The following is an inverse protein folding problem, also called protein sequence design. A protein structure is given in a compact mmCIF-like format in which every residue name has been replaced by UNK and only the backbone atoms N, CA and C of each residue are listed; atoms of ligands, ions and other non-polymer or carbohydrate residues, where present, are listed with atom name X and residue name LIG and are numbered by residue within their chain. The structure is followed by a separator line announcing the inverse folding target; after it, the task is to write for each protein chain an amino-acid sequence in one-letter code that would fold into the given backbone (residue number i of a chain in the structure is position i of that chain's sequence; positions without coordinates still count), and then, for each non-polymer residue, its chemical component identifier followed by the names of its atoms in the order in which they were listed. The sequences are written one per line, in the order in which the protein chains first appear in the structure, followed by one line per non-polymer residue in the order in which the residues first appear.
data_IF_464360790648
#
_entry.id   IF_464360790648
#
_cell.length_a   1.000
_cell.length_b   1.000
_cell.length_c   1.000
_cell.angle_alpha   90.00
_cell.angle_beta   90.00
_cell.angle_gamma   90.00
#
_symmetry.space_group_name_H-M   'P 1'
#
loop_
_entity.id
_entity.type
_entity.pdbx_description
1 polymer ?
#
# COMPACT_ATOMS: atom_id res chain seq x y z
N UNK A 1 5.20 -15.48 -44.38
CA UNK A 1 5.39 -16.06 -45.84
C UNK A 1 7.12 -15.48 -46.52
N UNK A 2 8.26 -15.88 -46.91
CA UNK A 2 9.03 -15.05 -47.31
C UNK A 2 8.83 -15.31 -48.80
N UNK A 3 8.95 -14.42 -49.47
CA UNK A 3 9.26 -14.25 -50.90
C UNK A 3 10.72 -14.14 -51.25
N UNK A 4 11.66 -15.32 -51.72
CA UNK A 4 12.53 -15.09 -52.00
C UNK A 4 12.82 -14.84 -53.59
N UNK A 5 13.23 -13.55 -54.30
CA UNK A 5 13.58 -13.63 -55.17
C UNK A 5 14.88 -13.21 -55.40
N UNK A 6 15.52 -14.11 -56.43
CA UNK A 6 16.79 -15.03 -56.66
C UNK A 6 17.93 -13.77 -56.51
N UNK A 7 18.79 -13.24 -55.53
CA UNK A 7 19.50 -12.77 -55.46
C UNK A 7 20.18 -12.93 -53.62
N UNK A 8 21.25 -12.44 -53.41
CA UNK A 8 22.01 -12.42 -52.66
C UNK A 8 21.66 -11.67 -51.13
N UNK A 9 20.93 -10.80 -51.45
CA UNK A 9 20.24 -9.85 -50.43
C UNK A 9 18.69 -10.38 -50.42
N UNK A 10 18.20 -10.87 -49.00
CA UNK A 10 17.00 -11.35 -48.91
C UNK A 10 16.24 -10.34 -47.97
N UNK A 11 15.77 -9.29 -48.41
CA UNK A 11 14.68 -8.51 -48.40
C UNK A 11 13.77 -8.84 -47.30
N UNK A 12 13.74 -8.64 -46.04
CA UNK A 12 12.64 -8.93 -45.28
C UNK A 12 11.53 -7.81 -44.87
N UNK A 13 10.33 -8.46 -46.32
CA UNK A 13 9.16 -8.24 -46.39
C UNK A 13 8.09 -7.63 -45.11
N UNK A 14 7.99 -6.76 -44.46
CA UNK A 14 7.34 -6.74 -43.48
C UNK A 14 6.23 -6.81 -43.63
N UNK A 15 5.08 -7.73 -43.57
CA UNK A 15 3.35 -7.37 -43.58
C UNK A 15 2.71 -6.62 -42.86
N UNK A 16 2.18 -5.82 -44.28
CA UNK A 16 1.69 -4.22 -43.75
C UNK A 16 0.40 -4.37 -42.60
N UNK A 17 -0.10 -6.12 -42.35
CA UNK A 17 -0.60 -6.48 -41.19
C UNK A 17 -0.18 -6.49 -39.97
N UNK A 18 0.71 -6.74 -39.95
CA UNK A 18 2.25 -7.00 -38.61
C UNK A 18 2.05 -5.29 -38.37
N UNK A 19 2.67 -4.31 -39.39
CA UNK A 19 3.14 -3.12 -38.99
C UNK A 19 1.96 -2.55 -38.18
N UNK A 20 0.10 -2.61 -38.86
CA UNK A 20 -0.93 -2.07 -38.63
C UNK A 20 -1.28 -2.75 -36.98
N UNK A 21 -1.28 -3.81 -36.81
CA UNK A 21 -0.96 -4.34 -35.16
C UNK A 21 -0.15 -4.09 -34.73
N UNK A 22 1.44 -3.53 -35.01
CA UNK A 22 2.09 -2.85 -33.92
C UNK A 22 1.55 -1.80 -33.34
N UNK A 23 1.35 -0.77 -34.61
CA UNK A 23 0.55 0.24 -34.63
C UNK A 23 -0.82 0.28 -33.51
N UNK A 24 -1.65 -0.36 -34.09
CA UNK A 24 -3.06 -0.49 -33.13
C UNK A 24 -2.35 -0.75 -30.93
N UNK A 25 -1.24 -1.76 -31.43
CA UNK A 25 -0.63 -2.06 -29.70
C UNK A 25 -0.24 -0.39 -29.46
N UNK A 26 0.40 0.44 -29.88
CA UNK A 26 0.87 1.09 -29.26
C UNK A 26 0.39 2.16 -29.13
N UNK A 27 -1.19 3.04 -30.17
CA UNK A 27 -1.95 3.09 -29.58
C UNK A 27 -2.74 2.89 -28.65
N UNK A 28 -3.39 2.17 -28.30
CA UNK A 28 -3.83 0.87 -27.32
C UNK A 28 -3.62 1.55 -25.86
N UNK A 29 -2.35 0.97 -26.08
CA UNK A 29 -0.97 1.84 -24.73
C UNK A 29 -1.30 3.27 -24.55
N UNK A 30 -1.03 4.36 -25.79
CA UNK A 30 -1.43 5.41 -25.11
C UNK A 30 -2.74 5.98 -24.65
N UNK A 31 -3.84 5.40 -25.73
CA UNK A 31 -4.96 5.41 -24.91
C UNK A 31 -5.40 5.17 -23.83
N UNK A 32 -4.95 4.42 -23.08
CA UNK A 32 -4.70 4.06 -21.59
C UNK A 32 -4.29 4.62 -20.65
N UNK A 33 -2.81 5.06 -20.70
CA UNK A 33 -1.70 6.11 -20.01
C UNK A 33 -2.71 7.16 -20.33
N UNK A 34 -3.06 7.56 -21.28
CA UNK A 34 -3.43 9.23 -21.54
C UNK A 34 -4.95 9.19 -20.40
N UNK A 35 -5.90 7.60 -20.73
CA UNK A 35 -7.02 7.85 -19.51
C UNK A 35 -6.78 7.87 -17.86
N UNK A 36 -5.49 6.81 -17.88
CA UNK A 36 -5.54 7.22 -16.29
C UNK A 36 -4.66 8.43 -15.97
N UNK A 37 -3.68 9.49 -16.85
CA UNK A 37 -3.66 10.54 -16.86
C UNK A 37 -4.61 11.84 -16.69
N UNK A 38 -5.78 11.22 -16.71
CA UNK A 38 -7.09 12.04 -16.53
C UNK A 38 -7.29 12.36 -17.71
N UNK A 39 -7.50 12.10 -18.74
CA UNK A 39 -8.15 12.14 -20.41
C UNK A 39 -9.30 11.52 -20.51
N UNK A 40 -10.26 11.80 -20.99
CA UNK A 40 -11.87 11.25 -20.57
C UNK A 40 -11.61 10.62 -21.42
N UNK A 41 -12.29 9.41 -21.52
CA UNK A 41 -12.60 8.60 -22.64
C UNK A 41 -13.09 9.30 -23.96
N UNK A 42 -13.87 10.70 -23.50
CA UNK A 42 -14.79 11.62 -24.84
C UNK A 42 -13.70 12.75 -25.69
N UNK A 43 -12.47 12.88 -24.41
CA UNK A 43 -11.39 13.00 -25.68
C UNK A 43 -10.50 12.52 -25.88
N UNK A 44 -10.50 11.39 -25.56
CA UNK A 44 -9.54 10.74 -26.57
C UNK A 44 -9.29 10.46 -27.96
N UNK A 45 -10.54 10.82 -28.59
CA UNK A 45 -10.60 11.21 -29.76
C UNK A 45 -9.86 12.84 -29.99
N UNK A 46 -9.39 13.34 -29.66
CA UNK A 46 -8.92 14.77 -30.08
C UNK A 46 -7.50 14.81 -29.81
N UNK A 47 -7.05 13.75 -28.71
CA UNK A 47 -5.56 13.07 -29.01
C UNK A 47 -4.99 12.82 -29.66
N UNK A 48 -6.41 11.44 -30.51
CA UNK A 48 -5.65 10.21 -31.49
C UNK A 48 -6.83 9.96 -32.56
N UNK A 49 -7.01 11.52 -33.31
CA UNK A 49 -8.26 11.41 -34.24
C UNK A 49 -8.02 10.48 -35.24
N UNK A 50 -7.51 10.38 -35.80
CA UNK A 50 -7.02 9.00 -36.89
C UNK A 50 -7.30 7.53 -36.51
N UNK A 51 -8.06 7.23 -35.22
CA UNK A 51 -7.35 5.92 -34.86
C UNK A 51 -9.05 5.74 -34.50
N UNK A 52 -9.59 4.56 -34.98
CA UNK A 52 -10.97 3.85 -34.98
C UNK A 52 -11.31 3.83 -33.20
N UNK A 53 -10.20 3.41 -32.54
CA UNK A 53 -10.65 2.93 -31.35
C UNK A 53 -10.69 4.34 -30.10
N UNK A 54 -10.97 5.43 -30.48
CA UNK A 54 -11.28 6.33 -30.02
C UNK A 54 -12.50 6.86 -29.58
N UNK A 55 -13.59 6.31 -30.23
CA UNK A 55 -14.56 6.48 -29.70
C UNK A 55 -14.81 6.11 -28.17
N UNK A 56 -15.92 6.81 -27.39
CA UNK A 56 -15.99 6.53 -25.87
C UNK A 56 -16.26 5.47 -25.64
N UNK A 57 -17.15 4.40 -26.53
CA UNK A 57 -17.25 2.71 -26.23
C UNK A 57 -16.19 1.94 -26.15
N UNK A 58 -15.51 2.35 -27.38
CA UNK A 58 -14.42 1.76 -27.39
C UNK A 58 -13.31 1.98 -26.37
N UNK A 59 -12.91 2.93 -26.12
CA UNK A 59 -12.31 3.33 -25.00
C UNK A 59 -12.78 2.41 -23.27
N UNK A 60 -13.82 2.89 -23.58
CA UNK A 60 -14.33 1.53 -22.25
C UNK A 60 -14.45 0.44 -22.39
N UNK A 61 -14.31 -0.33 -23.97
CA UNK A 61 -14.51 -1.79 -23.48
C UNK A 61 -12.96 -2.05 -23.76
N UNK A 62 -11.91 -1.10 -24.16
CA UNK A 62 -10.26 -1.49 -24.01
C UNK A 62 -10.24 -0.89 -22.62
N UNK A 63 -10.78 -0.52 -21.76
CA UNK A 63 -9.86 -0.32 -20.39
C UNK A 63 -11.01 -1.30 -19.47
N UNK A 64 -11.99 -1.71 -19.75
CA UNK A 64 -12.91 -2.81 -19.23
C UNK A 64 -11.29 -4.51 -19.44
N UNK A 65 -11.58 -4.66 -20.74
CA UNK A 65 -10.55 -5.87 -20.97
C UNK A 65 -8.95 -5.74 -20.39
N UNK A 66 -8.68 -4.68 -20.82
CA UNK A 66 -7.17 -4.08 -19.97
C UNK A 66 -6.97 -4.38 -18.46
N UNK A 67 -8.04 -3.91 -18.06
CA UNK A 67 -8.19 -3.69 -16.72
C UNK A 67 -8.71 -4.88 -15.88
N UNK A 68 -9.12 -5.65 -16.16
CA UNK A 68 -9.46 -7.03 -16.22
C UNK A 68 -8.36 -8.46 -16.11
N UNK A 69 -7.11 -7.63 -17.32
CA UNK A 69 -6.00 -8.45 -17.50
C UNK A 69 -4.92 -7.89 -16.59
N UNK A 70 -5.01 -6.44 -16.12
CA UNK A 70 -4.19 -5.94 -15.21
C UNK A 70 -4.44 -6.49 -13.50
N UNK A 71 -5.77 -6.79 -13.05
CA UNK A 71 -6.25 -7.43 -11.82
C UNK A 71 -5.92 -9.25 -12.01
N UNK A 72 -5.82 -9.69 -12.97
CA UNK A 72 -5.26 -11.06 -13.12
C UNK A 72 -3.73 -11.27 -12.74
N UNK A 73 -2.98 -10.27 -13.63
CA UNK A 73 -1.41 -9.79 -13.67
C UNK A 73 -1.16 -9.62 -11.90
N UNK A 74 -1.54 -8.71 -11.43
CA UNK A 74 -1.81 -8.07 -9.96
C UNK A 74 -1.82 -9.69 -9.01
N UNK A 75 -2.57 -9.86 -9.06
CA UNK A 75 -3.53 -11.21 -8.21
C UNK A 75 -2.51 -12.29 -8.06
N UNK A 76 -2.42 -12.82 -9.28
CA UNK A 76 -1.50 -13.80 -9.99
C UNK A 76 0.40 -13.61 -9.82
N UNK A 77 0.82 -12.45 -9.37
CA UNK A 77 2.13 -12.51 -8.87
C UNK A 77 2.67 -13.31 -7.26
N UNK A 78 3.95 -13.70 -8.22
CA UNK A 78 4.25 -14.36 -7.17
C UNK A 78 4.87 -13.73 -6.24
N UNK A 79 4.51 -14.29 -4.81
CA UNK A 79 5.17 -13.44 -3.83
C UNK A 79 6.02 -14.45 -2.33
N UNK A 80 5.82 -15.38 -3.03
CA UNK A 80 6.70 -16.30 -1.88
C UNK A 80 8.14 -16.48 -1.77
N UNK A 81 8.39 -16.01 -2.61
CA UNK A 81 9.68 -15.98 -2.74
C UNK A 81 10.58 -14.86 -2.09
N UNK A 82 9.59 -13.86 -1.71
CA UNK A 82 10.58 -12.77 -1.08
C UNK A 82 10.34 -12.69 0.63
N UNK A 83 11.41 -12.33 0.78
CA UNK A 83 12.09 -11.90 2.36
C UNK A 83 11.14 -10.84 3.45
N UNK A 84 10.04 -10.87 3.52
CA UNK A 84 8.77 -10.43 4.10
C UNK A 84 9.49 -10.17 5.71
N UNK A 85 9.59 -8.83 6.55
CA UNK A 85 9.49 -8.73 7.46
C UNK A 85 8.32 -8.04 8.38
N UNK A 86 7.43 -7.44 7.14
CA UNK A 86 6.48 -6.68 7.87
C UNK A 86 5.15 -5.87 7.04
N UNK A 87 4.31 -5.67 7.76
CA UNK A 87 3.05 -5.37 6.95
C UNK A 87 2.55 -4.23 6.42
N UNK A 88 2.06 -3.15 6.35
CA UNK A 88 1.69 -1.83 6.29
C UNK A 88 0.03 -2.68 5.54
N UNK A 89 -1.10 -1.95 6.47
CA UNK A 89 -2.55 -2.12 6.10
C UNK A 89 -2.82 -1.00 6.27
N UNK A 90 -3.82 -0.45 5.27
CA UNK A 90 -4.49 0.83 5.60
C UNK A 90 -6.29 0.59 4.48
N UNK A 91 -7.13 1.75 4.63
CA UNK A 91 -8.43 2.10 3.84
C UNK A 91 -8.32 2.75 3.02
N UNK A 92 -8.76 3.13 1.39
CA UNK A 92 -8.88 3.94 1.02
C UNK A 92 -10.28 4.27 0.63
N UNK A 93 -10.85 5.58 0.80
CA UNK A 93 -11.95 5.73 0.21
C UNK A 93 -12.07 6.01 -0.81
N UNK A 94 -13.29 5.37 -1.71
CA UNK A 94 -13.53 5.46 -2.96
C UNK A 94 -14.99 6.54 -2.98
N UNK A 95 -16.05 6.15 -2.57
CA UNK A 95 -16.88 7.01 -2.54
C UNK A 95 -17.70 6.28 -0.72
N UNK A 96 -18.96 6.90 -1.13
CA UNK A 96 -19.45 6.76 0.63
C UNK A 96 -19.52 5.37 0.91
N UNK A 97 -20.12 4.33 -0.15
CA UNK A 97 -20.79 3.03 -0.09
C UNK A 97 -19.55 2.07 -0.57
N UNK A 98 -18.00 2.82 -0.87
CA UNK A 98 -17.17 2.13 -1.47
C UNK A 98 -15.75 2.39 -0.29
N UNK A 99 -15.18 1.39 -0.05
CA UNK A 99 -14.11 1.36 0.32
C UNK A 99 -13.01 0.48 -0.01
N UNK A 100 -11.87 0.52 0.20
CA UNK A 100 -10.53 -0.50 -0.19
C UNK A 100 -9.63 -0.52 1.01
N UNK A 101 -9.55 -2.25 1.53
CA UNK A 101 -7.94 -2.25 2.23
C UNK A 101 -6.93 -2.60 1.19
N UNK A 102 -5.70 -1.73 1.73
CA UNK A 102 -4.49 -2.33 0.34
C UNK A 102 -3.58 -2.86 1.73
N UNK A 103 -2.76 -3.70 1.25
CA UNK A 103 -1.83 -4.43 1.85
C UNK A 103 -0.55 -3.82 1.42
N UNK A 104 0.12 -3.44 2.05
CA UNK A 104 1.68 -2.96 1.23
C UNK A 104 2.74 -3.86 2.47
N UNK A 105 3.30 -5.22 1.91
CA UNK A 105 4.60 -6.04 2.47
C UNK A 105 6.00 -5.15 2.27
N UNK A 106 6.47 -5.01 3.61
CA UNK A 106 7.93 -4.59 3.70
C UNK A 106 8.75 -5.98 3.71
N UNK A 107 9.72 -5.82 2.91
CA UNK A 107 11.21 -6.95 2.41
C UNK A 107 12.01 -6.47 3.34
N UNK A 108 12.99 -7.38 3.57
CA UNK A 108 14.29 -7.36 4.14
C UNK A 108 15.35 -6.72 3.54
N UNK A 109 15.21 -6.07 2.62
CA UNK A 109 16.14 -5.40 1.66
C UNK A 109 15.35 -3.67 1.47
N UNK A 110 14.70 -4.11 2.22
CA UNK A 110 13.97 -2.52 2.82
C UNK A 110 12.97 -2.33 0.97
N UNK A 111 12.68 -3.01 0.10
CA UNK A 111 11.47 -2.68 -1.01
C UNK A 111 10.01 -3.01 0.02
N UNK A 112 9.15 -2.15 -0.43
CA UNK A 112 7.60 -2.18 -0.45
C UNK A 112 6.99 -2.84 -1.95
N UNK A 113 6.22 -3.70 -1.55
CA UNK A 113 5.37 -4.40 -2.11
C UNK A 113 4.18 -4.16 -2.25
N UNK A 114 3.48 -3.54 -3.47
CA UNK A 114 1.90 -3.70 -2.73
C UNK A 114 1.68 -4.69 -3.81
N UNK A 115 0.76 -5.63 -2.44
CA UNK A 115 0.71 -7.02 -2.31
C UNK A 115 -0.90 -7.55 -2.77
N UNK A 116 -1.87 -6.96 -2.38
CA UNK A 116 -3.11 -7.02 -2.74
C UNK A 116 -3.81 -5.51 -2.27
N UNK A 117 -5.21 -6.01 -2.58
CA UNK A 117 -6.14 -5.17 -1.99
C UNK A 117 -7.93 -5.65 -2.09
N UNK A 118 -8.64 -5.85 -1.19
CA UNK A 118 -10.14 -6.06 -0.94
C UNK A 118 -10.80 -4.98 -0.95
N UNK A 119 -12.05 -4.45 -1.93
CA UNK A 119 -12.87 -3.43 -1.84
C UNK A 119 -14.06 -3.89 -1.61
N UNK A 120 -14.74 -3.10 -0.45
CA UNK A 120 -15.64 -3.57 0.07
C UNK A 120 -16.69 -2.41 0.50
N UNK A 121 -18.30 -2.77 1.51
CA UNK A 121 -18.75 -1.31 1.54
C UNK A 121 -18.01 -0.78 2.62
N UNK A 122 -17.78 -1.40 3.71
CA UNK A 122 -16.75 -0.91 4.59
C UNK A 122 -15.44 -1.26 4.94
N UNK A 123 -14.50 -1.21 5.89
CA UNK A 123 -13.50 -1.56 6.21
C UNK A 123 -14.04 -2.65 7.42
N UNK A 124 -14.65 -3.78 6.90
CA UNK A 124 -15.39 -4.32 8.13
C UNK A 124 -14.62 -5.86 8.10
N UNK A 125 -14.84 -6.71 9.21
CA UNK A 125 -13.91 -7.79 9.52
C UNK A 125 -14.14 -8.74 8.64
N UNK A 126 -14.57 -9.13 7.66
CA UNK A 126 -14.63 -9.97 6.36
C UNK A 126 -13.83 -9.54 5.31
N UNK A 127 -13.73 -8.21 5.11
CA UNK A 127 -12.70 -7.71 4.23
C UNK A 127 -11.53 -7.92 4.58
N UNK A 128 -11.32 -7.58 5.36
CA UNK A 128 -9.52 -7.75 6.19
C UNK A 128 -9.30 -9.04 6.12
N UNK A 129 -9.64 -10.05 6.45
CA UNK A 129 -9.54 -11.51 6.57
C UNK A 129 -9.76 -12.30 5.32
N UNK A 130 -10.30 -11.90 4.05
CA UNK A 130 -10.56 -12.03 2.97
C UNK A 130 -8.89 -12.02 1.75
N UNK A 131 -8.50 -10.61 2.65
CA UNK A 131 -7.88 -9.76 1.93
C UNK A 131 -6.56 -10.36 2.70
N UNK A 132 -6.48 -11.22 3.71
CA UNK A 132 -5.25 -11.15 4.50
C UNK A 132 -5.29 -12.94 4.36
N UNK A 133 -6.43 -13.52 4.17
CA UNK A 133 -6.26 -15.18 3.47
C UNK A 133 -5.94 -15.72 2.05
N UNK A 134 -6.12 -14.41 1.02
CA UNK A 134 -5.44 -14.42 0.28
C UNK A 134 -3.78 -14.59 -0.28
N UNK A 135 -3.79 -13.54 0.99
CA UNK A 135 -2.11 -13.08 0.92
C UNK A 135 -1.48 -14.53 1.45
N UNK A 136 -2.13 -15.42 2.30
CA UNK A 136 -1.59 -17.13 3.23
C UNK A 136 -1.38 -17.29 1.84
N UNK A 137 -2.69 -17.85 1.19
CA UNK A 137 -3.10 -18.62 0.00
C UNK A 137 -1.73 -18.26 -1.03
N UNK A 138 -1.04 -17.31 -1.28
CA UNK A 138 -0.20 -16.63 -2.23
C UNK A 138 1.06 -17.07 -1.57
N UNK A 139 1.13 -17.50 -0.54
CA UNK A 139 2.90 -17.54 0.14
C UNK A 139 3.37 -16.62 1.00
N UNK A 140 2.67 -15.52 1.14
CA UNK A 140 3.16 -14.68 2.13
C UNK A 140 3.53 -15.09 2.67
N UNK A 141 4.77 -15.18 3.96
CA UNK A 141 4.87 -15.54 4.56
C UNK A 141 6.27 -14.31 5.19
N UNK A 142 5.98 -14.21 6.61
CA UNK A 142 7.13 -13.66 7.35
C UNK A 142 8.42 -14.31 7.91
N UNK A 143 9.65 -13.49 8.17
CA UNK A 143 10.48 -14.39 8.12
C UNK A 143 11.02 -14.25 9.62
N UNK A 144 10.11 -13.83 10.58
CA UNK A 144 10.26 -13.71 11.89
C UNK A 144 9.08 -13.33 11.97
N UNK A 145 8.66 -12.69 13.61
CA UNK A 145 7.22 -12.32 13.96
C UNK A 145 7.08 -11.16 12.64
N UNK A 146 5.72 -11.25 12.09
CA UNK A 146 5.24 -9.82 11.36
C UNK A 146 5.09 -8.72 12.09
N UNK A 147 5.79 -7.93 11.82
CA UNK A 147 6.15 -6.17 12.09
C UNK A 147 4.90 -5.74 11.46
N UNK A 148 3.76 -5.48 12.22
CA UNK A 148 2.46 -4.35 11.14
C UNK A 148 2.16 -2.94 11.98
N UNK A 149 2.31 -2.24 10.92
CA UNK A 149 2.06 -0.70 10.75
C UNK A 149 0.08 -0.52 10.46
N UNK A 150 -0.71 0.24 11.16
CA UNK A 150 -1.71 0.04 11.20
C UNK A 150 -2.15 1.19 11.50
N UNK A 151 -3.38 2.17 10.60
CA UNK A 151 -4.10 3.28 10.89
C UNK A 151 -4.60 3.67 12.46
N UNK A 152 -4.75 2.18 12.83
CA UNK A 152 -5.87 2.71 14.32
C UNK A 152 -6.77 1.77 14.40
N UNK A 153 -7.12 1.35 12.97
CA UNK A 153 -8.62 0.31 13.28
C UNK A 153 -8.74 -0.87 13.40
N UNK A 154 -9.77 -1.06 15.21
CA UNK A 154 -9.50 -2.53 15.60
C UNK A 154 -9.64 -3.87 14.92
N UNK A 155 -10.41 -3.61 13.70
CA UNK A 155 -10.70 -4.38 12.62
C UNK A 155 -9.43 -5.10 11.85
N UNK A 156 -8.62 -3.86 11.39
CA UNK A 156 -7.57 -4.09 10.89
C UNK A 156 -6.49 -5.30 12.11
N UNK A 157 -6.20 -4.75 12.95
CA UNK A 157 -5.38 -5.07 14.17
C UNK A 157 -6.27 -6.43 14.50
N UNK A 158 -7.13 -6.67 14.75
CA UNK A 158 -7.78 -8.16 15.32
C UNK A 158 -7.84 -8.97 14.00
N UNK A 159 -7.53 -8.59 12.65
CA UNK A 159 -7.68 -9.61 11.56
C UNK A 159 -6.34 -10.06 11.07
N UNK A 160 -5.10 -9.03 11.53
CA UNK A 160 -3.56 -9.42 11.91
C UNK A 160 -3.29 -10.25 12.74
N UNK A 161 -3.92 -9.92 14.10
CA UNK A 161 -3.60 -10.84 15.30
C UNK A 161 -4.17 -12.24 15.02
N UNK A 162 -5.62 -12.17 14.30
CA UNK A 162 -5.86 -13.87 13.57
C UNK A 162 -5.15 -14.60 12.65
N UNK A 163 -4.45 -13.74 11.88
CA UNK A 163 -3.59 -14.95 10.85
C UNK A 163 -2.37 -14.94 11.76
N UNK A 164 -1.49 -13.71 12.14
CA UNK A 164 -0.34 -13.73 12.86
C UNK A 164 -0.63 -13.61 14.17
N UNK A 165 -0.83 -14.44 15.35
CA UNK A 165 -0.68 -14.54 16.74
C UNK A 165 0.43 -13.67 17.62
N UNK A 166 1.44 -14.27 17.16
CA UNK A 166 2.56 -13.05 17.48
C UNK A 166 2.93 -11.57 16.63
N UNK A 167 2.18 -11.42 16.12
CA UNK A 167 2.84 -9.78 15.26
C UNK A 167 2.63 -9.33 16.24
N UNK A 168 3.69 -8.47 16.41
CA UNK A 168 4.27 -6.90 16.62
C UNK A 168 3.36 -6.10 15.70
N UNK A 169 2.14 -5.77 16.70
CA UNK A 169 1.59 -3.49 15.57
C UNK A 169 1.56 -2.86 16.30
N UNK A 170 2.30 -2.02 15.50
CA UNK A 170 2.61 -0.60 15.70
C UNK A 170 1.42 0.60 15.12
N UNK A 171 0.90 0.98 16.13
CA UNK A 171 0.04 2.19 15.88
C UNK A 171 0.62 3.40 15.26
N UNK A 172 0.26 3.59 13.91
CA UNK A 172 0.19 4.83 12.89
C UNK A 172 0.26 6.20 14.09
N UNK A 173 1.69 6.68 14.56
CA UNK A 173 1.87 7.88 15.46
C UNK A 173 1.15 9.21 14.73
N UNK A 174 0.81 9.36 13.34
CA UNK A 174 0.87 10.42 12.82
C UNK A 174 -1.24 10.48 13.00
N UNK A 175 -1.74 9.37 12.47
CA UNK A 175 -3.42 9.12 12.78
C UNK A 175 -3.26 9.61 14.45
N UNK A 176 -2.83 8.83 15.33
CA UNK A 176 -2.94 9.06 16.34
C UNK A 176 -2.65 10.47 17.05
N UNK A 177 -2.01 11.07 16.59
CA UNK A 177 -1.53 12.35 16.97
C UNK A 177 -2.60 13.69 16.09
N UNK A 178 -2.59 12.63 15.12
CA UNK A 178 -4.46 13.33 14.50
C UNK A 178 -5.66 13.08 15.36
N UNK A 179 -6.14 12.17 15.66
CA UNK A 179 -7.59 12.43 16.75
C UNK A 179 -7.12 12.77 18.28
N UNK A 180 -6.01 12.26 18.92
CA UNK A 180 -6.15 13.10 20.00
C UNK A 180 -6.32 14.57 19.59
N UNK A 181 -6.03 15.20 18.99
CA UNK A 181 -5.68 17.05 18.60
C UNK A 181 -7.00 17.25 18.28
N UNK A 182 -7.53 16.07 17.51
CA UNK A 182 -9.33 16.47 17.17
C UNK A 182 -9.84 16.65 18.74
N UNK A 183 -9.60 16.25 19.72
CA UNK A 183 -10.06 16.09 21.65
C UNK A 183 -9.87 17.52 21.91
N UNK A 184 -8.53 18.11 21.27
CA UNK A 184 -7.60 19.38 22.37
C UNK A 184 -8.06 20.53 21.62
N UNK A 185 -7.91 21.94 22.82
CA UNK A 185 -8.20 22.86 22.20
C UNK A 185 -6.68 23.33 21.45
N UNK A 186 -7.10 24.46 20.61
CA UNK A 186 -5.80 24.53 19.91
C UNK A 186 -4.44 25.26 20.42
N UNK A 187 -4.78 25.64 22.16
CA UNK A 187 -3.84 26.43 22.66
C UNK A 187 -2.44 24.93 22.76
N UNK A 188 -3.03 24.01 23.15
CA UNK A 188 -2.38 22.69 23.46
C UNK A 188 -1.71 21.80 21.73
N UNK A 189 -1.85 22.26 21.18
CA UNK A 189 -1.30 21.78 19.96
C UNK A 189 0.15 21.43 19.42
N UNK A 190 0.99 22.87 20.23
CA UNK A 190 2.37 22.45 20.24
C UNK A 190 2.89 21.95 21.16
N UNK A 191 2.55 21.46 22.49
CA UNK A 191 2.96 20.62 23.26
C UNK A 191 2.59 19.15 22.84
N UNK A 192 1.51 19.25 22.44
CA UNK A 192 0.74 17.93 21.91
C UNK A 192 1.59 17.46 21.16
N UNK A 193 2.17 18.09 19.75
CA UNK A 193 3.30 18.10 18.54
C UNK A 193 4.54 17.85 19.22
N UNK A 194 5.03 18.66 19.94
CA UNK A 194 6.58 17.96 21.05
C UNK A 194 6.29 16.52 21.56
N UNK A 195 5.07 16.03 22.26
CA UNK A 195 5.40 14.84 22.27
C UNK A 195 5.85 13.53 21.89
N UNK A 196 5.04 13.87 20.42
CA UNK A 196 4.93 13.23 19.30
C UNK A 196 5.66 12.85 18.03
N UNK A 197 6.63 14.89 18.41
CA UNK A 197 8.07 14.60 17.82
C UNK A 197 9.33 13.98 18.95
N UNK A 198 9.00 13.95 20.06
CA UNK A 198 9.84 13.24 21.02
C UNK A 198 9.60 11.70 20.63
N UNK A 199 9.16 10.90 20.53
CA UNK A 199 8.09 9.47 20.45
C UNK A 199 8.95 9.55 18.93
N UNK A 200 9.02 10.32 17.58
CA UNK A 200 9.58 10.17 16.21
C UNK A 200 11.05 9.62 16.45
N UNK A 201 11.45 10.55 17.21
CA UNK A 201 12.85 10.63 17.50
C UNK A 201 13.19 9.64 19.14
N UNK A 202 12.87 9.07 19.36
CA UNK A 202 13.23 8.08 20.75
C UNK A 202 13.92 6.95 20.07
N UNK A 203 14.43 6.33 21.26
CA UNK A 203 15.52 5.01 21.28
C UNK A 203 15.14 4.56 22.78
N UNK A 204 15.35 3.14 21.97
CA UNK A 204 14.64 2.39 23.01
C UNK A 204 13.24 1.75 23.74
N UNK A 205 13.09 0.89 24.53
CA UNK A 205 11.87 0.82 25.32
C UNK A 205 11.65 1.67 26.42
N UNK A 206 12.94 2.20 26.97
CA UNK A 206 13.04 2.98 28.39
C UNK A 206 12.45 4.49 27.66
N UNK A 207 12.73 4.77 26.91
CA UNK A 207 12.76 6.31 26.78
C UNK A 207 11.47 6.33 25.73
N UNK A 208 10.98 5.02 25.27
CA UNK A 208 9.14 5.28 24.38
C UNK A 208 8.16 5.04 25.60
N UNK A 209 8.70 4.49 26.65
CA UNK A 209 7.47 4.53 27.89
C UNK A 209 7.88 5.95 28.64
N UNK A 210 8.66 6.40 29.09
CA UNK A 210 8.58 7.43 30.12
C UNK A 210 7.99 8.82 29.09
N UNK A 211 8.15 8.53 27.66
CA UNK A 211 7.66 9.79 26.75
C UNK A 211 6.18 9.41 26.93
N UNK A 212 5.48 8.30 26.97
CA UNK A 212 4.67 7.69 26.25
C UNK A 212 3.71 8.13 27.87
N UNK A 213 4.48 7.99 29.04
CA UNK A 213 4.01 8.09 30.67
C UNK A 213 3.93 9.62 30.50
N UNK A 214 4.41 10.78 30.37
CA UNK A 214 4.65 12.03 30.36
C UNK A 214 2.91 12.39 29.44
N UNK A 215 3.06 11.82 28.17
CA UNK A 215 2.29 12.09 27.64
C UNK A 215 0.81 11.85 28.03
N UNK A 216 0.44 10.80 28.68
CA UNK A 216 -0.59 10.26 29.60
C UNK A 216 -0.96 11.48 30.79
N UNK A 217 0.00 12.08 31.20
CA UNK A 217 0.15 12.45 32.67
C UNK A 217 -0.75 14.24 31.73
N UNK A 218 0.31 14.41 30.83
CA UNK A 218 -0.41 15.94 30.21
C UNK A 218 -1.69 15.30 29.98
N UNK A 219 -2.17 14.40 28.99
CA UNK A 219 -3.82 14.72 28.37
C UNK A 219 -4.58 14.05 29.80
N UNK A 220 -4.27 13.63 30.56
CA UNK A 220 -5.00 13.52 31.87
C UNK A 220 -5.29 15.38 32.50
N UNK A 221 -4.57 15.56 32.47
CA UNK A 221 -4.63 17.25 33.09
C UNK A 221 -5.13 18.15 31.92
N UNK A 222 -5.53 17.54 30.83
CA UNK A 222 -6.17 18.33 29.80
C UNK A 222 -7.57 18.42 28.97
N UNK A 223 -7.60 17.03 28.95
CA UNK A 223 -9.19 16.45 28.43
C UNK A 223 -9.05 14.71 28.41
N UNK A 224 -9.83 14.80 29.29
CA UNK A 224 -10.36 12.88 29.31
C UNK A 224 -10.57 12.10 27.99
N UNK A 225 -10.95 12.93 27.15
CA UNK A 225 -11.58 12.15 25.71
C UNK A 225 -10.22 12.13 24.77
N UNK A 226 -9.50 13.10 25.23
CA UNK A 226 -7.67 12.95 24.72
C UNK A 226 -7.14 11.82 25.18
N UNK A 227 -7.10 11.52 26.57
CA UNK A 227 -6.70 10.35 27.28
C UNK A 227 -7.34 9.00 26.81
N UNK A 228 -8.50 9.03 27.11
CA UNK A 228 -8.95 8.08 26.63
C UNK A 228 -8.58 7.48 25.16
N UNK A 229 -8.88 8.30 24.15
CA UNK A 229 -7.69 8.40 22.90
C UNK A 229 -6.37 7.54 22.92
N UNK A 230 -5.85 7.68 23.75
CA UNK A 230 -4.37 7.49 23.82
C UNK A 230 -4.29 6.08 24.52
N UNK A 231 -5.27 5.99 25.73
CA UNK A 231 -5.23 4.37 26.10
C UNK A 231 -6.09 3.58 25.40
N UNK A 232 -6.74 4.00 24.42
CA UNK A 232 -7.08 2.82 23.50
C UNK A 232 -6.07 2.20 22.46
N UNK A 233 -5.29 3.16 22.19
CA UNK A 233 -3.89 2.65 21.51
C UNK A 233 -3.18 1.48 21.98
N UNK A 234 -3.15 2.16 23.54
CA UNK A 234 -1.78 1.02 24.57
C UNK A 234 -0.48 1.65 24.19
N UNK A 235 0.06 0.48 23.94
CA UNK A 235 1.67 0.29 24.18
C UNK A 235 1.61 -0.21 22.67
N UNK A 236 0.86 -0.15 21.44
CA UNK A 236 0.87 -0.45 20.37
C UNK A 236 1.66 0.61 19.54
N UNK A 237 1.38 1.97 20.52
CA UNK A 237 2.10 3.90 19.66
C UNK A 237 3.34 3.79 20.15
N UNK A 238 4.15 2.81 20.93
CA UNK A 238 5.62 2.63 21.12
C UNK A 238 5.83 1.37 21.05
N UNK A 239 5.07 0.47 20.13
CA UNK A 239 5.85 -1.28 19.82
C UNK A 239 6.77 -0.91 19.37
N UNK A 240 7.62 -0.14 18.04
CA UNK A 240 8.69 -0.36 17.68
C UNK A 240 10.28 0.33 18.48
N UNK A 241 9.76 1.12 20.05
CA UNK A 241 10.55 0.90 20.61
C UNK A 241 10.61 0.06 21.52
N UNK A 242 9.60 -0.80 21.92
CA UNK A 242 9.47 -1.61 22.95
C UNK A 242 10.56 -2.66 22.20
N UNK A 243 10.59 -3.28 21.20
CA UNK A 243 10.77 -4.15 20.59
C UNK A 243 12.70 -3.40 20.47
N UNK A 244 13.32 -2.62 20.82
CA UNK A 244 14.49 -1.76 20.81
C UNK A 244 14.81 -1.72 19.45
N UNK A 245 14.17 -1.44 18.10
CA UNK A 245 14.26 -1.24 17.19
C UNK A 245 15.37 0.02 16.97
N UNK A 246 16.36 -0.36 15.75
CA UNK A 246 17.00 0.79 15.30
C UNK A 246 16.27 2.23 14.60
N UNK A 247 16.68 3.29 15.42
CA UNK A 247 16.21 4.53 15.70
C UNK A 247 16.03 4.86 14.02
N UNK A 248 17.23 4.86 13.50
CA UNK A 248 16.69 5.08 12.06
C UNK A 248 15.70 4.76 10.98
N UNK A 249 14.99 3.47 11.57
CA UNK A 249 14.16 3.05 10.97
C UNK A 249 12.11 4.19 11.41
N UNK A 250 12.61 4.48 12.00
CA UNK A 250 11.69 5.22 12.91
C UNK A 250 10.93 6.42 11.85
N UNK A 251 11.48 6.92 11.14
CA UNK A 251 10.91 7.68 10.21
C UNK A 251 10.14 6.31 9.30
N UNK A 252 10.61 5.51 8.85
CA UNK A 252 9.46 4.48 7.72
C UNK A 252 8.63 3.60 8.70
N UNK A 253 8.81 3.62 9.51
CA UNK A 253 7.98 2.69 10.54
C UNK A 253 6.98 3.11 11.71
N UNK A 254 7.26 3.91 11.92
CA UNK A 254 5.86 4.64 12.81
C UNK A 254 4.71 5.41 12.70
N UNK A 255 4.44 5.38 11.19
CA UNK A 255 3.38 5.38 10.74
C UNK A 255 3.14 4.73 9.25
N UNK A 256 1.62 5.15 8.91
CA UNK A 256 0.85 4.75 7.12
C UNK A 256 1.49 6.05 6.17
N UNK A 257 2.42 6.51 6.40
CA UNK A 257 2.90 7.78 5.87
C UNK A 257 2.39 7.86 4.51
N UNK A 258 3.75 6.56 4.25
CA UNK A 258 3.99 5.64 2.94
C UNK A 258 2.89 5.46 1.83
N UNK A 259 1.58 4.59 2.92
CA UNK A 259 0.85 4.32 1.86
C UNK A 259 -0.48 5.16 1.36
N UNK A 260 -0.67 6.39 2.54
CA UNK A 260 -0.98 7.30 2.16
C UNK A 260 -0.82 8.15 1.08
N UNK A 261 0.58 8.14 0.75
CA UNK A 261 1.31 8.95 -0.41
C UNK A 261 0.87 8.15 -1.36
N UNK A 262 1.19 6.63 -1.24
CA UNK A 262 0.43 5.63 -2.44
C UNK A 262 -0.56 6.30 -2.92
N UNK A 263 -1.79 6.87 -1.61
CA UNK A 263 -2.96 6.82 -2.09
C UNK A 263 -3.85 7.91 -2.35
N UNK A 264 -2.33 9.10 -2.63
CA UNK A 264 -3.29 10.54 -2.90
C UNK A 264 -2.53 10.25 -3.96
N UNK A 265 -1.82 9.38 -4.62
CA UNK A 265 -1.31 8.61 -6.58
C UNK A 265 -2.58 8.24 -6.91
N UNK A 266 -3.12 7.09 -6.47
CA UNK A 266 -4.14 6.68 -6.72
C UNK A 266 -4.98 7.77 -6.98
N UNK A 267 -5.48 8.39 -5.73
CA UNK A 267 -6.95 9.32 -6.25
C UNK A 267 -6.48 10.29 -6.86
N UNK A 268 -5.32 11.18 -7.60
CA UNK A 268 -5.36 11.71 -8.48
C UNK A 268 -5.82 11.33 -9.81
N UNK A 269 -5.40 9.95 -10.27
CA UNK A 269 -5.55 9.11 -11.22
C UNK A 269 -7.34 8.68 -11.42
N UNK A 270 -7.36 8.23 -10.28
CA UNK A 270 -9.21 8.05 -9.57
C UNK A 270 -10.45 9.25 -9.75
N UNK A 271 -9.95 10.09 -9.39
CA UNK A 271 -10.18 11.72 -9.12
C UNK A 271 -11.36 11.90 -10.31
N UNK A 272 -11.60 11.43 -11.23
CA UNK A 272 -12.47 11.60 -12.89
C UNK A 272 -13.61 11.00 -12.51
N UNK A 273 -13.50 9.75 -11.73
CA UNK A 273 -14.60 8.52 -11.46
C UNK A 273 -15.11 9.34 -10.62
N UNK A 274 -16.48 9.73 -10.67
CA UNK A 274 -18.12 10.42 -10.57
C UNK A 274 -18.98 8.84 -9.81
N UNK A 275 -18.84 8.16 -10.48
CA UNK A 275 -19.76 7.01 -10.56
C UNK A 275 -19.39 5.97 -10.03
N UNK A 276 -19.27 5.09 -9.10
CA UNK A 276 -18.56 3.56 -8.93
C UNK A 276 -19.79 3.10 -9.60
N UNK A 277 -19.91 1.31 -9.79
CA UNK A 277 -20.54 0.82 -10.24
C UNK A 277 -20.54 -0.38 -9.42
N UNK A 278 -21.04 -0.35 -8.28
CA UNK A 278 -20.66 -1.42 -7.23
C UNK A 278 -20.85 -2.70 -8.06
N UNK A 279 -21.23 -3.17 -8.77
CA UNK A 279 -21.94 -4.57 -9.26
C UNK A 279 -21.37 -4.98 -10.52
N UNK A 280 -20.10 -4.37 -10.45
CA UNK A 280 -18.72 -4.27 -12.08
C UNK A 280 -17.72 -4.31 -10.56
N UNK A 281 -16.56 -4.63 -11.46
CA UNK A 281 -15.10 -5.12 -10.41
C UNK A 281 -14.51 -3.35 -11.52
N UNK A 282 -14.82 -2.52 -11.49
CA UNK A 282 -14.54 -1.22 -11.70
C UNK A 282 -14.09 -0.81 -10.86
N UNK A 283 -14.10 -0.49 -9.97
CA UNK A 283 -12.84 -0.12 -9.06
C UNK A 283 -11.96 -0.89 -8.90
N UNK A 284 -12.06 -2.36 -8.32
CA UNK A 284 -10.64 -3.29 -8.36
C UNK A 284 -9.75 -3.07 -10.09
N UNK A 285 -10.16 -2.51 -10.79
CA UNK A 285 -9.32 -2.15 -12.20
C UNK A 285 -9.25 -0.81 -12.40
N UNK A 286 -9.20 0.43 -11.41
CA UNK A 286 -8.87 1.59 -11.05
C UNK A 286 -7.58 1.18 -10.16
N UNK A 287 -7.39 0.61 -8.89
CA UNK A 287 -7.55 0.17 -7.82
C UNK A 287 -5.94 -0.25 -8.35
N UNK A 288 -6.02 -1.20 -8.77
CA UNK A 288 -4.90 -2.61 -9.58
C UNK A 288 -4.15 -1.59 -10.54
N UNK A 289 -5.11 -0.86 -11.57
CA UNK A 289 -3.46 0.23 -12.40
C UNK A 289 -3.03 1.29 -11.10
N UNK A 290 -4.08 2.05 -10.71
CA UNK A 290 -3.38 2.88 -9.80
C UNK A 290 -2.00 2.68 -8.70
N UNK A 291 -2.68 1.38 -8.29
CA UNK A 291 -1.65 0.68 -7.26
C UNK A 291 -0.03 0.36 -7.95
N UNK A 292 -0.35 -0.04 -8.83
CA UNK A 292 0.69 -0.74 -9.80
C UNK A 292 1.93 0.60 -10.44
N UNK A 293 0.63 1.89 -10.92
CA UNK A 293 1.65 2.88 -11.22
C UNK A 293 2.61 3.43 -9.85
N UNK A 294 1.51 3.39 -8.89
CA UNK A 294 2.48 4.02 -7.39
C UNK A 294 3.44 3.53 -7.27
N UNK A 295 3.74 1.80 -7.23
CA UNK A 295 4.55 1.28 -6.92
C UNK A 295 5.47 1.10 -7.23
N UNK A 296 5.94 1.56 -8.79
CA UNK A 296 6.99 2.02 -9.81
C UNK A 296 7.83 3.09 -9.65
N UNK A 297 6.94 4.19 -8.46
CA UNK A 297 7.78 5.53 -7.72
C UNK A 297 8.74 4.50 -6.15
N UNK A 298 7.77 3.58 -6.04
CA UNK A 298 8.21 3.27 -4.74
C UNK A 298 9.78 3.06 -4.53
N UNK A 299 10.51 4.40 -3.65
CA UNK A 299 11.74 4.24 -2.85
C UNK A 299 12.45 3.19 -1.79
N UNK A 300 13.27 2.45 -1.34
CA UNK A 300 13.82 1.67 -0.48
C UNK A 300 13.09 2.58 0.54
N UNK A 301 13.03 1.77 2.04
CA UNK A 301 12.59 2.50 3.19
C UNK A 301 14.01 3.58 3.51
N UNK A 302 13.56 4.26 4.18
CA UNK A 302 14.66 4.57 4.88
C UNK A 302 15.18 4.07 6.26
N UNK A 303 16.35 4.35 6.41
CA UNK A 303 16.87 3.45 7.46
C UNK A 303 17.14 1.56 6.91
N UNK A 304 16.92 1.22 5.62
CA UNK A 304 16.69 -0.41 5.19
C UNK A 304 17.96 -0.85 5.60
N UNK A 305 19.37 -0.08 5.85
CA UNK A 305 21.13 -1.23 6.06
C UNK A 305 20.67 -1.76 7.40
N UNK A 306 19.33 -1.07 8.26
CA UNK A 306 19.42 -1.49 9.63
C UNK A 306 18.48 -2.89 9.74
N UNK A 307 17.33 -2.97 9.24
CA UNK A 307 16.18 -3.77 8.98
C UNK A 307 16.99 -5.22 9.30
N UNK A 308 17.97 -5.73 9.12
CA UNK A 308 18.44 -6.90 9.85
C UNK A 308 18.73 -7.25 10.93
N UNK A 309 18.48 -6.07 11.74
CA UNK A 309 18.66 -5.51 13.29
C UNK A 309 17.24 -5.98 13.77
N UNK A 310 16.43 -5.23 12.66
CA UNK A 310 15.06 -5.40 13.61
C UNK A 310 14.42 -7.21 13.35
N UNK A 311 14.65 -7.58 12.61
CA UNK A 311 14.55 -8.66 11.67
C UNK A 311 15.10 -9.75 13.34
N UNK A 312 16.10 -9.71 13.30
CA UNK A 312 16.90 -10.29 14.90
C UNK A 312 15.90 -9.98 15.80
N UNK A 313 15.31 -8.72 16.40
CA UNK A 313 14.41 -8.10 17.54
C UNK A 313 13.15 -9.17 17.05
N UNK A 314 12.83 -9.55 16.09
CA UNK A 314 11.53 -9.82 16.00
C UNK A 314 11.49 -11.59 15.83
N UNK A 315 12.81 -12.09 16.01
CA UNK A 315 13.12 -13.77 16.13
C UNK A 315 12.26 -14.07 17.87
N UNK A 316 11.77 -14.83 17.75
CA UNK A 316 11.37 -15.63 19.28
C UNK A 316 12.63 -16.17 19.63
N UNK A 317 13.08 -15.99 21.32
CA UNK A 317 14.24 -16.13 22.14
C UNK A 317 14.50 -17.51 21.36
N UNK A 318 13.78 -18.78 21.29
CA UNK A 318 14.03 -19.83 21.03
C UNK A 318 14.39 -20.44 19.67
N UNK A 319 14.01 -19.28 18.68
CA UNK A 319 14.34 -20.28 17.15
C UNK A 319 15.71 -20.21 16.69
N UNK A 320 16.51 -21.22 16.54
CA UNK A 320 18.02 -21.32 16.27
C UNK A 320 18.03 -20.97 14.78
N UNK A 321 18.78 -20.43 14.43
CA UNK A 321 19.57 -19.60 13.04
C UNK A 321 19.33 -20.80 11.98
N UNK A 322 18.65 -20.85 11.20
CA UNK A 322 18.11 -21.67 10.15
C UNK A 322 20.03 -21.56 9.54
N UNK A 323 20.50 -22.56 9.55
CA UNK A 323 21.71 -22.35 8.90
C UNK A 323 21.73 -22.53 7.08
N UNK A 324 21.82 -21.29 6.69
CA UNK A 324 22.33 -21.74 5.42
C UNK A 324 22.53 -22.45 4.56
N UNK A 325 21.76 -23.44 3.88
CA UNK A 325 22.43 -24.87 3.53
C UNK A 325 22.59 -23.79 2.23
N UNK A 326 24.24 -24.44 1.98
CA UNK A 326 25.26 -23.99 0.83
C UNK A 326 24.81 -24.89 -0.31
#
# INVERSE_FOLDING_TARGET
MRRSTGGRDSEEVRLESYNAAKHAGAVREAILRALVAGVSGRDQRRLYPESPMTSKSSVSRLWVKEGAKKIGEFRGREISGEFFFGLMLDGIWLSEDLTAVVAIGMTSDGRKIVLDFQVGSSENRDVCDDLLDRLVRRGFKPVARLFSVLDGSDTLKGSVLAHYPDAVTQRCLIHKEKKIRGCLSKRHYGELFDYFKRLRNAQGAETGREIYKELREFLASKNLKALASLEEAGEDIIALHLIDAPATLNVSLLSTNFIENSFRNVRAKMGRVKRWRSETDQAERWLAYGLLEAERGFRRMKGWKDIPKLVKKLKKPDEPAQRKAA
#
